data_IF_012041963346
#
_entry.id   IF_012041963346
#
_cell.length_a   1.000
_cell.length_b   1.000
_cell.length_c   1.000
_cell.angle_alpha   90.00
_cell.angle_beta   90.00
_cell.angle_gamma   90.00
#
_symmetry.space_group_name_H-M   'P 1'
#
loop_
_entity.id
_entity.type
_entity.pdbx_description
1 polymer ?
#
# COMPACT_ATOMS: atom_id res chain seq x y z
N UNK A 1 -17.50 -51.20 31.04
CA UNK A 1 -17.08 -51.05 30.23
C UNK A 1 -17.54 -49.17 29.53
N UNK A 2 -16.30 -48.35 30.18
CA UNK A 2 -16.88 -47.16 29.91
C UNK A 2 -15.78 -46.71 28.45
N UNK A 3 -16.57 -45.65 27.54
CA UNK A 3 -15.68 -45.62 26.05
C UNK A 3 -15.06 -44.46 26.28
N UNK A 4 -13.38 -44.89 25.17
CA UNK A 4 -12.28 -44.01 25.06
C UNK A 4 -12.32 -42.58 24.66
N UNK A 5 -11.63 -42.08 26.24
CA UNK A 5 -10.90 -40.57 26.05
C UNK A 5 -10.87 -39.81 24.45
N UNK A 6 -11.51 -38.87 24.04
CA UNK A 6 -11.08 -38.08 23.17
C UNK A 6 -10.77 -36.95 23.67
N UNK A 7 -10.04 -36.72 24.44
CA UNK A 7 -9.21 -35.50 24.63
C UNK A 7 -8.35 -34.51 23.15
N UNK A 8 -9.40 -34.34 22.50
CA UNK A 8 -9.24 -33.22 21.27
C UNK A 8 -8.95 -32.40 21.72
N UNK A 9 -7.63 -31.77 22.19
CA UNK A 9 -7.24 -30.57 22.70
C UNK A 9 -7.30 -29.13 21.90
N UNK A 10 -9.10 -28.65 22.43
CA UNK A 10 -9.46 -27.57 21.31
C UNK A 10 -8.53 -26.43 22.19
N UNK A 11 -7.36 -25.88 21.48
CA UNK A 11 -6.52 -24.69 21.08
C UNK A 11 -8.09 -23.45 21.13
N UNK A 12 -8.33 -22.75 22.46
CA UNK A 12 -8.69 -21.79 22.34
C UNK A 12 -8.23 -21.15 21.40
N UNK A 13 -8.52 -21.41 20.14
CA UNK A 13 -8.44 -19.65 19.17
C UNK A 13 -9.21 -18.91 19.90
N UNK A 14 -8.60 -18.40 20.61
CA UNK A 14 -8.57 -16.72 21.04
C UNK A 14 -8.48 -15.48 19.91
N UNK A 15 -9.57 -15.85 18.83
CA UNK A 15 -9.67 -15.01 17.95
C UNK A 15 -9.48 -13.60 18.08
N UNK A 16 -8.44 -12.97 18.01
CA UNK A 16 -8.54 -11.69 17.91
C UNK A 16 -9.43 -11.25 16.82
N UNK A 17 -10.57 -10.44 16.47
CA UNK A 17 -11.19 -10.36 15.24
C UNK A 17 -10.51 -9.22 15.00
N UNK A 18 -9.21 -9.20 14.75
CA UNK A 18 -8.44 -7.81 14.03
C UNK A 18 -9.15 -7.99 12.53
N UNK A 19 -10.46 -7.93 11.96
CA UNK A 19 -10.65 -8.60 10.72
C UNK A 19 -10.07 -7.18 9.53
N UNK A 20 -9.27 -6.55 9.91
CA UNK A 20 -8.29 -5.29 9.33
C UNK A 20 -7.87 -5.60 7.86
N UNK A 21 -8.42 -4.99 7.14
CA UNK A 21 -8.15 -4.88 5.62
C UNK A 21 -6.79 -4.09 5.38
N UNK A 22 -5.89 -4.63 5.03
CA UNK A 22 -4.24 -3.96 4.89
C UNK A 22 -4.29 -3.51 3.44
N UNK A 23 -3.98 -2.53 3.19
CA UNK A 23 -3.57 -1.78 1.68
C UNK A 23 -1.85 -1.87 1.71
N UNK A 24 -1.36 -2.62 0.86
CA UNK A 24 0.37 -2.00 0.43
C UNK A 24 0.20 -1.23 -0.67
N UNK A 25 0.92 -0.09 -0.73
CA UNK A 25 1.64 0.97 -1.66
C UNK A 25 2.85 1.04 -1.86
N UNK A 26 3.06 0.21 -3.22
CA UNK A 26 4.55 0.94 -3.31
C UNK A 26 5.11 2.07 -4.41
N UNK A 27 5.36 2.88 -4.50
CA UNK A 27 5.97 4.29 -4.70
C UNK A 27 6.75 3.64 -5.58
N UNK A 28 6.86 2.87 -6.91
CA UNK A 28 8.06 2.85 -8.05
C UNK A 28 8.96 3.93 -8.75
N UNK A 29 9.82 4.09 -9.27
CA UNK A 29 10.06 5.15 -10.78
C UNK A 29 9.51 5.07 -11.62
N UNK A 30 9.13 3.93 -11.99
CA UNK A 30 8.29 3.85 -13.54
C UNK A 30 6.30 3.58 -12.94
N UNK A 31 5.68 2.96 -11.91
CA UNK A 31 4.80 2.61 -11.48
C UNK A 31 4.38 2.25 -10.42
N UNK A 32 3.38 3.23 -9.65
CA UNK A 32 2.81 2.47 -8.48
C UNK A 32 2.12 1.48 -8.39
N UNK A 33 2.66 0.35 -7.31
CA UNK A 33 1.22 -0.42 -6.93
C UNK A 33 0.56 -0.83 -6.01
N UNK A 34 -0.66 -0.98 -6.07
CA UNK A 34 -1.74 -1.60 -4.78
C UNK A 34 -1.82 -2.24 -4.33
N UNK A 35 -2.00 -3.22 -3.57
CA UNK A 35 -2.50 -4.04 -3.25
C UNK A 35 -3.12 -4.17 -1.89
N UNK A 36 -4.71 -4.48 -2.00
CA UNK A 36 -5.52 -4.23 -0.76
C UNK A 36 -5.33 -6.10 -0.17
N UNK A 37 -5.78 -6.34 0.98
CA UNK A 37 -5.41 -7.95 1.45
C UNK A 37 -6.60 -8.02 2.51
N UNK A 38 -7.18 -9.59 2.26
CA UNK A 38 -7.78 -9.45 3.85
C UNK A 38 -6.97 -10.79 4.12
N UNK A 39 -7.23 -10.83 5.71
CA UNK A 39 -6.73 -11.91 6.63
C UNK A 39 -7.74 -13.04 6.17
N UNK A 40 -7.24 -14.31 6.22
CA UNK A 40 -8.50 -15.72 5.63
C UNK A 40 -7.81 -16.61 7.20
N UNK A 41 -8.72 -17.61 7.20
CA UNK A 41 -7.82 -18.80 8.02
C UNK A 41 -6.46 -19.88 7.60
N UNK A 42 -6.18 -19.16 6.28
CA UNK A 42 -5.03 -19.70 5.53
C UNK A 42 -3.95 -18.94 5.02
N UNK A 43 -3.99 -17.53 5.62
CA UNK A 43 -3.42 -16.61 5.46
C UNK A 43 -3.75 -15.33 4.64
N UNK A 44 -3.95 -14.75 3.26
CA UNK A 44 -4.70 -13.71 2.95
C UNK A 44 -5.68 -13.45 1.39
N UNK A 45 -5.95 -12.96 1.49
CA UNK A 45 -7.04 -12.81 -0.44
C UNK A 45 -6.61 -11.80 -0.20
N UNK A 46 -6.39 -11.51 -1.96
CA UNK A 46 -6.55 -10.03 -2.36
C UNK A 46 -7.64 -9.59 -2.55
N UNK A 47 -8.09 -8.99 -1.97
CA UNK A 47 -9.65 -8.47 -2.30
C UNK A 47 -9.34 -7.19 -3.94
N UNK A 48 -8.36 -6.30 -3.77
CA UNK A 48 -8.28 -5.45 -4.77
C UNK A 48 -6.82 -5.33 -5.39
N UNK A 49 -6.58 -4.92 -6.35
CA UNK A 49 -4.41 -4.87 -6.82
C UNK A 49 -5.32 -3.48 -8.20
N UNK A 50 -4.25 -2.70 -8.21
CA UNK A 50 -4.27 -1.07 -8.88
C UNK A 50 -2.44 -1.24 -9.40
N UNK A 51 -2.72 -1.15 -10.48
CA UNK A 51 -1.10 -0.79 -11.26
C UNK A 51 -1.27 0.17 -11.89
N UNK A 52 -0.36 1.35 -11.70
CA UNK A 52 -0.81 2.78 -12.76
C UNK A 52 0.91 3.25 -13.11
N UNK A 53 1.51 3.01 -14.67
CA UNK A 53 2.62 3.67 -15.19
C UNK A 53 2.40 4.96 -15.11
N UNK A 54 3.20 6.00 -13.87
CA UNK A 54 3.40 7.38 -13.29
C UNK A 54 4.82 7.80 -13.85
N UNK A 55 5.35 6.87 -14.01
CA UNK A 55 6.62 7.37 -14.77
C UNK A 55 7.46 8.72 -14.33
N UNK A 56 7.39 8.62 -12.66
CA UNK A 56 8.15 9.52 -11.63
C UNK A 56 9.45 9.91 -11.86
N UNK A 57 10.41 8.57 -12.36
CA UNK A 57 11.77 8.88 -12.53
C UNK A 57 12.36 9.96 -13.50
N UNK A 58 11.44 9.61 -14.97
CA UNK A 58 11.26 9.88 -16.16
C UNK A 58 11.50 11.67 -16.48
N UNK A 59 12.78 11.87 -16.64
CA UNK A 59 12.81 13.13 -17.67
C UNK A 59 14.22 13.70 -18.33
N UNK A 60 14.58 14.88 -18.76
CA UNK A 60 15.23 14.82 -19.76
C UNK A 60 16.51 15.60 -19.00
N UNK A 61 16.10 16.03 -17.40
CA UNK A 61 17.09 16.39 -16.81
C UNK A 61 18.10 15.61 -15.30
N UNK A 62 18.92 16.31 -14.56
CA UNK A 62 19.60 15.36 -13.68
C UNK A 62 18.11 14.58 -12.76
N UNK A 63 18.67 12.96 -13.10
CA UNK A 63 17.82 11.82 -12.43
C UNK A 63 17.20 11.77 -10.88
N UNK A 64 18.40 12.87 -10.60
CA UNK A 64 18.24 13.44 -8.93
C UNK A 64 17.11 14.88 -8.69
N UNK A 65 16.50 15.20 -9.86
CA UNK A 65 15.42 15.47 -9.32
C UNK A 65 13.61 15.16 -10.07
N UNK A 66 12.57 15.26 -9.11
CA UNK A 66 11.23 14.86 -10.08
C UNK A 66 10.71 16.09 -10.71
N UNK A 67 10.06 15.92 -11.99
CA UNK A 67 9.69 17.21 -12.37
C UNK A 67 7.87 17.13 -11.85
N UNK A 68 8.44 18.48 -12.48
CA UNK A 68 6.85 19.54 -11.71
C UNK A 68 5.57 18.27 -12.26
N UNK A 69 5.64 18.02 -13.49
CA UNK A 69 4.58 16.70 -14.09
C UNK A 69 4.22 15.34 -13.24
N UNK A 70 5.58 15.18 -13.11
CA UNK A 70 5.50 14.00 -12.80
C UNK A 70 5.46 13.53 -11.72
N UNK A 71 5.38 14.80 -10.33
CA UNK A 71 5.02 15.21 -8.98
C UNK A 71 3.75 14.93 -9.43
N UNK A 72 2.47 15.73 -10.28
CA UNK A 72 1.31 15.88 -10.30
C UNK A 72 0.57 14.74 -10.43
N UNK A 73 1.04 14.31 -11.50
CA UNK A 73 0.72 12.81 -12.14
C UNK A 73 0.81 11.23 -10.50
N UNK A 74 1.93 11.58 -10.00
CA UNK A 74 2.52 10.60 -8.97
C UNK A 74 1.06 10.98 -7.97
N UNK A 75 1.30 12.72 -7.36
CA UNK A 75 -0.10 12.93 -6.64
C UNK A 75 -1.58 12.75 -6.99
N UNK A 76 -1.63 12.48 -8.65
CA UNK A 76 -3.15 11.93 -8.80
C UNK A 76 -3.25 10.73 -8.91
N UNK A 77 -2.01 9.80 -8.87
CA UNK A 77 -2.25 8.25 -9.12
C UNK A 77 -2.26 7.86 -7.34
N UNK A 78 -1.85 8.32 -6.41
CA UNK A 78 -1.98 8.28 -4.68
C UNK A 78 -3.23 8.76 -4.27
N UNK A 79 -4.25 9.71 -5.34
CA UNK A 79 -5.52 9.97 -4.74
C UNK A 79 -6.24 8.97 -5.26
N UNK A 80 -6.06 8.19 -6.47
CA UNK A 80 -6.89 7.08 -6.65
C UNK A 80 -6.89 5.96 -5.95
N UNK A 81 -5.63 5.72 -5.49
CA UNK A 81 -4.99 4.47 -4.78
C UNK A 81 -5.67 4.48 -3.48
N UNK A 82 -5.19 5.43 -2.67
CA UNK A 82 -6.21 6.06 -1.23
C UNK A 82 -7.87 5.68 -1.56
N UNK A 83 -8.35 6.31 -2.62
CA UNK A 83 -10.05 5.86 -2.96
C UNK A 83 -10.19 4.67 -2.76
N UNK A 84 -9.55 4.05 -3.42
CA UNK A 84 -9.64 2.12 -3.66
C UNK A 84 -9.19 1.30 -2.03
N UNK A 85 -8.30 1.79 -1.77
CA UNK A 85 -7.81 1.78 -0.14
C UNK A 85 -9.35 2.08 0.93
N UNK A 86 -10.01 3.12 0.77
CA UNK A 86 -10.83 3.65 1.80
C UNK A 86 -11.92 2.75 1.48
N UNK A 87 -12.67 2.81 0.14
CA UNK A 87 -13.89 1.69 -0.03
C UNK A 87 -13.41 0.48 0.09
N UNK A 88 -12.59 -0.12 0.92
CA UNK A 88 -12.17 -1.77 1.13
C UNK A 88 -11.67 -1.48 2.66
N UNK A 89 -11.96 -0.29 3.37
CA UNK A 89 -11.76 0.10 4.90
C UNK A 89 -10.27 -0.50 5.01
N UNK A 90 -9.23 -0.43 4.26
CA UNK A 90 -8.05 -0.89 4.43
C UNK A 90 -7.25 -0.09 5.02
N UNK A 91 -6.60 -0.28 6.20
CA UNK A 91 -5.27 0.48 6.42
C UNK A 91 -4.14 0.56 5.43
N UNK A 92 -4.56 1.50 4.94
CA UNK A 92 -2.68 1.48 4.15
C UNK A 92 -1.64 1.95 4.37
N UNK A 93 -0.44 1.50 4.16
CA UNK A 93 0.71 1.39 4.11
C UNK A 93 1.68 1.50 2.42
N UNK A 94 2.02 3.12 2.47
CA UNK A 94 2.68 3.06 1.47
C UNK A 94 4.52 3.38 1.84
N UNK A 95 5.35 2.92 0.57
CA UNK A 95 7.02 2.50 0.69
C UNK A 95 7.04 3.19 -0.62
N UNK A 96 8.20 4.34 -0.85
CA UNK A 96 8.81 4.90 -1.80
C UNK A 96 10.12 4.29 -2.17
N UNK A 97 10.31 4.19 -3.11
CA UNK A 97 11.52 3.04 -3.21
C UNK A 97 12.52 3.98 -4.21
N UNK A 98 13.10 3.90 -5.14
CA UNK A 98 14.34 4.66 -5.71
C UNK A 98 14.24 5.71 -6.38
N UNK A 99 13.55 6.27 -7.25
CA UNK A 99 12.73 7.99 -8.01
C UNK A 99 12.93 8.89 -6.40
N UNK A 100 11.63 8.63 -5.18
CA UNK A 100 11.53 9.25 -4.53
C UNK A 100 12.74 9.32 -3.54
N UNK A 101 13.48 8.27 -3.25
CA UNK A 101 14.46 8.38 -2.31
C UNK A 101 15.54 9.34 -2.39
N UNK A 102 15.96 8.76 -4.05
CA UNK A 102 17.04 9.72 -4.28
C UNK A 102 16.79 10.88 -5.26
N UNK A 103 15.79 11.37 -5.30
CA UNK A 103 15.46 13.01 -5.16
C UNK A 103 15.90 13.60 -4.56
N UNK A 104 16.07 14.69 -4.61
CA UNK A 104 16.76 15.79 -4.11
C UNK A 104 15.68 16.97 -3.63
N UNK A 105 14.55 16.76 -4.74
CA UNK A 105 13.23 17.29 -4.13
C UNK A 105 12.22 16.52 -3.48
N UNK A 106 12.74 15.35 -3.26
CA UNK A 106 11.38 14.12 -2.38
C UNK A 106 10.74 14.63 -1.54
N UNK A 107 11.05 16.07 -0.33
CA UNK A 107 10.65 16.31 0.49
C UNK A 107 9.04 17.08 -0.52
N UNK A 108 9.63 17.61 -1.07
CA UNK A 108 7.74 18.44 -1.99
C UNK A 108 6.89 17.04 -2.67
N UNK A 109 7.38 16.22 -3.03
CA UNK A 109 6.55 14.89 -3.10
C UNK A 109 5.69 14.39 -2.08
N UNK A 110 6.39 14.33 -0.94
CA UNK A 110 6.20 13.45 0.47
C UNK A 110 5.47 14.32 1.54
N UNK A 111 5.76 16.09 1.17
CA UNK A 111 4.72 16.50 1.71
C UNK A 111 3.40 16.51 0.93
N UNK A 112 3.19 16.58 -0.54
CA UNK A 112 2.25 16.92 -1.44
C UNK A 112 1.37 15.61 -1.19
N UNK A 113 1.94 14.48 -1.23
CA UNK A 113 1.71 13.17 -0.88
C UNK A 113 0.61 13.09 0.40
N UNK A 114 1.13 13.62 1.64
CA UNK A 114 0.37 13.69 3.02
C UNK A 114 -0.40 14.72 2.70
N UNK A 115 -0.52 15.81 2.25
CA UNK A 115 -1.56 16.54 1.88
C UNK A 115 -3.02 16.56 1.21
N UNK A 116 -2.61 16.07 -0.01
CA UNK A 116 -3.29 16.01 -0.89
C UNK A 116 -4.00 14.77 -0.95
N UNK A 117 -3.18 13.23 -0.75
CA UNK A 117 -3.39 12.29 -0.67
C UNK A 117 -3.98 11.72 0.10
N UNK A 118 -3.56 12.38 1.76
CA UNK A 118 -3.75 11.66 2.91
C UNK A 118 -2.91 10.60 2.67
N UNK A 119 -1.63 9.90 2.57
CA UNK A 119 -0.67 9.34 2.35
C UNK A 119 0.46 9.77 3.14
N UNK A 120 0.95 8.83 3.81
CA UNK A 120 2.41 8.75 4.22
C UNK A 120 3.16 8.36 3.84
N UNK A 121 4.16 8.04 3.40
CA UNK A 121 5.52 7.81 2.11
C UNK A 121 6.59 7.63 3.17
#
# INVERSE_FOLDING_TARGET
MLPSNDRVLRCAFVGSESNDVIGALDIGTNSFHLVVAKPVETGFEVIASEKEVVRLGHGAGDMKQLEPDAIERGIASLKRMNAIAEVHGAKLRAVATSAVREAKNRNEFIKRARKEAGIEV
#
